data_IF_874932415720
#
_entry.id   IF_874932415720
#
_cell.length_a   1.000
_cell.length_b   1.000
_cell.length_c   1.000
_cell.angle_alpha   90.00
_cell.angle_beta   90.00
_cell.angle_gamma   90.00
#
_symmetry.space_group_name_H-M   'P 1'
#
loop_
_entity.id
_entity.type
_entity.pdbx_description
1 polymer ?
#
# COMPACT_ATOMS: atom_id res chain seq x y z
N UNK A 1 -21.73 -11.73 12.39
CA UNK A 1 -22.34 -10.97 13.17
C UNK A 1 -20.47 -10.19 13.32
N UNK A 2 -19.82 -10.44 14.27
CA UNK A 2 -18.58 -9.48 14.70
C UNK A 2 -17.84 -9.22 13.45
N UNK A 3 -17.36 -10.12 12.50
CA UNK A 3 -16.71 -9.85 11.01
C UNK A 3 -17.29 -8.84 10.41
N UNK A 4 -18.78 -9.01 9.93
CA UNK A 4 -19.31 -7.96 9.03
C UNK A 4 -19.01 -6.18 9.90
N UNK A 5 -19.09 -6.35 11.12
CA UNK A 5 -18.77 -5.11 11.81
C UNK A 5 -17.66 -4.65 12.20
N UNK A 6 -16.31 -5.25 12.00
CA UNK A 6 -15.04 -4.79 11.20
C UNK A 6 -14.49 -4.29 10.33
N UNK A 7 -15.25 -5.24 9.36
CA UNK A 7 -15.27 -4.39 8.39
C UNK A 7 -16.21 -3.62 8.04
N UNK A 8 -17.34 -3.12 8.29
CA UNK A 8 -17.92 -1.95 8.08
C UNK A 8 -17.88 -0.35 9.26
N UNK A 9 -16.81 -1.39 10.10
CA UNK A 9 -16.50 0.29 10.83
C UNK A 9 -15.05 0.63 10.48
N UNK A 10 -14.14 0.20 10.22
CA UNK A 10 -12.74 0.20 9.34
C UNK A 10 -13.33 0.81 8.36
N UNK A 11 -14.61 0.65 7.37
CA UNK A 11 -14.90 0.85 6.11
C UNK A 11 -15.92 2.35 6.12
N UNK A 12 -16.48 2.54 7.76
CA UNK A 12 -17.72 3.76 7.59
C UNK A 12 -16.51 4.69 8.19
N UNK A 13 -15.35 4.74 8.57
CA UNK A 13 -14.15 5.96 9.35
C UNK A 13 -14.69 5.70 10.70
N UNK A 14 -15.37 5.23 11.42
CA UNK A 14 -15.99 5.27 12.75
C UNK A 14 -15.06 4.84 13.81
N UNK A 15 -14.15 4.73 13.37
CA UNK A 15 -13.15 4.43 14.57
C UNK A 15 -12.18 6.06 14.01
N UNK A 16 -12.77 7.14 14.70
CA UNK A 16 -11.70 8.38 14.86
C UNK A 16 -10.26 7.94 15.43
N UNK A 17 -9.56 7.60 14.44
CA UNK A 17 -7.79 7.53 15.07
C UNK A 17 -7.75 8.96 15.31
N UNK A 18 -7.69 9.52 16.42
CA UNK A 18 -6.91 10.47 16.80
C UNK A 18 -5.82 9.65 16.93
N UNK A 19 -4.82 10.41 16.14
CA UNK A 19 -3.56 9.51 15.45
C UNK A 19 -2.47 9.97 16.54
N UNK A 20 -2.61 10.36 17.60
CA UNK A 20 -1.66 10.66 18.77
C UNK A 20 -0.57 10.08 19.22
N UNK A 21 -0.74 8.42 18.61
CA UNK A 21 0.65 7.42 18.71
C UNK A 21 0.64 6.78 17.32
N UNK A 22 1.33 6.88 16.40
CA UNK A 22 1.02 6.04 15.31
C UNK A 22 1.66 4.98 14.91
N UNK A 23 2.93 4.42 16.40
CA UNK A 23 3.81 3.35 15.93
C UNK A 23 2.75 2.11 16.98
N UNK A 24 2.35 2.21 18.02
CA UNK A 24 1.63 1.72 18.72
C UNK A 24 0.46 1.00 18.35
N UNK A 25 -0.13 2.05 17.05
CA UNK A 25 -1.43 1.46 16.48
C UNK A 25 -0.94 0.13 15.61
N UNK A 26 -0.08 0.68 14.84
CA UNK A 26 0.27 0.09 13.80
C UNK A 26 0.51 -1.31 14.30
N UNK A 27 1.46 -1.66 15.38
CA UNK A 27 1.85 -2.77 15.75
C UNK A 27 1.03 -3.68 16.26
N UNK A 28 -0.16 -2.90 16.63
CA UNK A 28 -1.70 -3.31 16.96
C UNK A 28 -2.20 -4.26 16.21
N UNK A 29 -2.46 -3.12 14.82
CA UNK A 29 -2.94 -3.60 13.18
C UNK A 29 -2.49 -4.70 13.07
N UNK A 30 -1.20 -5.00 12.39
CA UNK A 30 0.25 -6.38 12.10
C UNK A 30 -0.51 -7.66 12.58
N UNK A 31 -0.46 -7.67 14.57
CA UNK A 31 -0.73 -8.48 15.22
C UNK A 31 -1.93 -9.44 14.63
N UNK A 32 -3.18 -8.21 14.89
CA UNK A 32 -4.69 -8.66 14.47
C UNK A 32 -5.15 -8.80 13.10
N UNK A 33 -4.17 -8.77 12.38
CA UNK A 33 -4.29 -8.49 10.95
C UNK A 33 -3.59 -10.91 10.73
N UNK A 34 -2.25 -10.51 11.31
CA UNK A 34 -2.09 -11.86 10.87
C UNK A 34 -2.53 -13.05 11.47
N UNK A 35 -3.00 -12.49 12.77
CA UNK A 35 -4.19 -13.65 13.55
C UNK A 35 -5.84 -13.82 12.92
N UNK A 36 -5.93 -13.05 12.23
CA UNK A 36 -6.83 -13.36 10.91
C UNK A 36 -6.71 -13.96 9.91
N UNK A 37 -5.68 -13.49 9.21
CA UNK A 37 -4.66 -14.42 8.11
C UNK A 37 -4.84 -15.99 8.69
N UNK A 38 -4.07 -15.89 9.59
CA UNK A 38 -4.09 -17.47 10.50
C UNK A 38 -5.23 -18.54 10.41
N UNK A 39 -6.61 -18.01 10.03
CA UNK A 39 -7.82 -18.23 10.42
C UNK A 39 -8.44 -18.54 9.02
N UNK A 40 -7.74 -18.10 8.01
CA UNK A 40 -8.03 -18.08 6.53
C UNK A 40 -7.47 -19.54 6.51
N UNK A 41 -8.49 -20.23 5.40
CA UNK A 41 -8.04 -21.11 4.22
C UNK A 41 -6.75 -20.45 2.89
N UNK A 42 -6.43 -21.49 2.32
CA UNK A 42 -5.91 -21.02 1.15
C UNK A 42 -6.16 -20.64 -0.04
N UNK A 43 -7.55 -21.18 0.35
CA UNK A 43 -8.40 -20.51 -1.31
C UNK A 43 -9.05 -19.01 -0.40
N UNK A 44 -9.47 -18.73 0.78
CA UNK A 44 -9.75 -17.43 1.08
C UNK A 44 -8.63 -16.58 0.95
N UNK A 45 -7.33 -16.84 1.36
CA UNK A 45 -6.20 -16.43 1.65
C UNK A 45 -5.68 -15.47 0.63
N UNK A 46 -5.97 -17.00 -0.84
CA UNK A 46 -5.64 -16.32 -2.30
C UNK A 46 -6.82 -15.21 -2.46
N UNK A 47 -7.98 -15.25 -2.76
CA UNK A 47 -8.89 -14.46 -2.57
C UNK A 47 -8.89 -12.99 -2.03
N UNK A 48 -8.41 -13.46 -0.47
CA UNK A 48 -7.95 -11.73 -0.07
C UNK A 48 -7.07 -10.96 -0.96
N UNK A 49 -6.00 -11.72 -0.82
CA UNK A 49 -5.14 -11.45 -1.37
C UNK A 49 -5.43 -10.90 -3.05
N UNK A 50 -6.13 -11.23 -3.82
CA UNK A 50 -6.55 -10.98 -4.99
C UNK A 50 -7.78 -9.85 -5.29
N UNK A 51 -8.13 -9.53 -3.71
CA UNK A 51 -9.32 -8.45 -3.54
C UNK A 51 -9.20 -7.43 -3.72
N UNK A 52 -9.48 -7.15 -5.19
CA UNK A 52 -9.82 -5.64 -5.55
C UNK A 52 -11.16 -5.12 -5.21
N UNK A 53 -10.68 -3.90 -3.47
CA UNK A 53 -12.15 -3.46 -2.56
C UNK A 53 -13.42 -2.70 -3.90
N UNK A 54 -14.27 -2.80 -3.65
CA UNK A 54 -15.41 -2.22 -4.40
C UNK A 54 -15.58 -1.19 -3.64
N UNK A 55 -14.77 0.08 -3.75
CA UNK A 55 -15.50 1.08 -3.40
C UNK A 55 -14.83 1.45 -2.19
N UNK A 56 -13.73 3.08 -2.77
CA UNK A 56 -12.93 3.80 -1.93
C UNK A 56 -12.42 3.40 -0.41
N UNK A 57 -12.06 1.55 -0.18
CA UNK A 57 -11.34 0.87 0.88
C UNK A 57 -10.01 0.32 0.21
N UNK A 58 -9.39 0.66 1.36
CA UNK A 58 -7.85 -0.17 1.37
C UNK A 58 -7.84 -1.18 0.99
N UNK A 59 -7.45 -1.90 -0.56
CA UNK A 59 -6.44 -2.92 -0.61
C UNK A 59 -5.45 -3.78 0.48
N UNK A 60 -5.44 -5.42 0.92
CA UNK A 60 -4.80 -5.19 2.00
C UNK A 60 -3.26 -5.22 1.04
N UNK A 61 -2.77 -4.99 0.00
CA UNK A 61 -1.43 -4.56 -0.74
C UNK A 61 -1.15 -2.94 -0.10
N UNK A 62 -2.42 -2.26 -0.90
CA UNK A 62 -2.40 -0.59 -0.23
C UNK A 62 -1.90 -0.50 1.20
N UNK A 63 -2.75 -1.10 1.96
CA UNK A 63 -2.38 -0.93 3.21
C UNK A 63 -1.13 -1.17 3.83
N UNK A 64 -0.65 -2.23 3.21
CA UNK A 64 1.17 -2.82 3.22
C UNK A 64 1.91 -1.84 2.78
N UNK A 65 1.82 -1.24 1.80
CA UNK A 65 2.41 -0.16 1.31
C UNK A 65 2.47 1.43 1.90
N UNK A 66 0.99 1.22 3.03
CA UNK A 66 1.08 2.67 3.32
C UNK A 66 1.51 2.11 4.95
N UNK A 67 2.11 1.07 5.79
CA UNK A 67 2.48 1.30 6.89
C UNK A 67 3.86 0.95 6.37
N UNK A 68 4.65 0.08 5.64
CA UNK A 68 5.38 -0.18 5.53
C UNK A 68 5.85 -1.78 5.79
N UNK A 69 4.87 -2.69 5.91
CA UNK A 69 5.02 -3.74 6.26
C UNK A 69 5.76 -4.62 5.15
N UNK A 70 6.79 -4.96 4.96
CA UNK A 70 7.46 -6.04 4.25
C UNK A 70 6.81 -7.59 4.40
N UNK A 71 6.89 -7.96 5.26
CA UNK A 71 6.31 -8.63 5.64
C UNK A 71 5.35 -9.53 4.91
N UNK A 72 4.36 -8.03 5.05
CA UNK A 72 2.77 -8.84 4.38
C UNK A 72 2.92 -7.89 2.95
N UNK A 73 3.89 -7.35 2.31
CA UNK A 73 4.33 -7.31 0.89
C UNK A 73 4.52 -8.57 0.71
N UNK A 74 5.53 -9.45 1.10
CA UNK A 74 5.70 -10.66 0.68
C UNK A 74 5.25 -11.78 0.57
N UNK A 75 4.26 -11.83 1.70
CA UNK A 75 3.01 -12.40 1.38
C UNK A 75 2.00 -12.27 0.59
N UNK A 76 1.37 -11.08 0.21
CA UNK A 76 0.73 -10.67 -0.59
C UNK A 76 1.28 -11.10 -2.36
N UNK A 77 2.83 -11.05 -2.37
CA UNK A 77 3.28 -11.50 -3.83
C UNK A 77 2.83 -13.00 -3.83
N UNK A 78 3.20 -14.01 -2.32
CA UNK A 78 3.07 -15.07 -2.77
C UNK A 78 1.91 -15.93 -2.86
N UNK A 79 0.66 -14.81 -2.33
CA UNK A 79 -0.63 -15.29 -3.06
C UNK A 79 -0.88 -14.15 -4.21
N UNK A 80 -0.32 -13.78 -4.82
CA UNK A 80 -0.51 -13.58 -6.53
C UNK A 80 -1.48 -11.97 -6.41
N UNK A 81 -1.16 -11.17 -5.73
CA UNK A 81 -2.06 -10.19 -5.43
C UNK A 81 -1.85 -8.99 -6.86
N UNK A 82 -2.17 -8.36 -7.55
CA UNK A 82 -1.68 -7.39 -8.76
C UNK A 82 -1.22 -6.06 -7.63
N UNK A 83 0.10 -6.39 -8.16
CA UNK A 83 0.97 -5.13 -7.52
C UNK A 83 1.34 -3.85 -8.66
N UNK A 84 0.59 -3.44 -9.39
CA UNK A 84 -0.08 -2.16 -9.96
C UNK A 84 -1.36 -2.08 -9.88
N UNK A 85 -2.14 -3.07 -8.78
CA UNK A 85 -4.11 -2.15 -8.98
C UNK A 85 -4.05 -0.86 -8.19
N UNK A 86 -4.24 -0.01 -8.58
CA UNK A 86 -4.05 1.45 -7.91
C UNK A 86 -5.92 1.31 -6.99
N UNK A 87 -5.74 2.60 -6.35
CA UNK A 87 -7.15 3.24 -5.91
C UNK A 87 -7.91 3.63 -6.60
N UNK A 88 -8.86 4.11 -6.72
CA UNK A 88 -9.96 5.14 -7.49
C UNK A 88 -9.29 6.34 -7.92
N UNK A 89 -8.84 6.65 -7.21
CA UNK A 89 -7.90 8.30 -7.58
C UNK A 89 -6.43 7.83 -8.25
N UNK A 90 -6.30 6.69 -8.91
CA UNK A 90 -4.71 6.65 -9.52
C UNK A 90 -3.94 6.25 -8.74
N UNK A 91 -3.56 5.93 -7.16
CA UNK A 91 -2.71 6.18 -6.70
C UNK A 91 -1.82 4.44 -6.83
N UNK A 92 -1.33 4.47 -7.32
CA UNK A 92 -0.35 3.00 -6.68
C UNK A 92 0.23 2.26 -5.67
N UNK A 93 0.38 1.07 -5.62
CA UNK A 93 1.38 0.76 -4.38
C UNK A 93 2.32 1.26 -4.23
N UNK A 94 3.25 1.60 -5.33
CA UNK A 94 4.41 2.37 -5.72
C UNK A 94 4.47 3.71 -5.12
N UNK A 95 3.50 4.00 -5.63
CA UNK A 95 3.15 6.01 -4.73
C UNK A 95 2.93 5.81 -3.62
N UNK A 96 1.93 5.18 -3.18
CA UNK A 96 1.47 4.67 -1.29
C UNK A 96 2.53 4.83 -0.98
N UNK A 97 4.28 3.50 -0.92
CA UNK A 97 4.91 3.39 -0.44
C UNK A 97 5.91 4.49 -0.72
N UNK A 98 6.15 5.17 -1.85
CA UNK A 98 6.99 6.24 -2.05
C UNK A 98 6.26 7.60 -0.42
N UNK A 99 4.72 8.01 -1.04
CA UNK A 99 4.42 9.22 -0.02
C UNK A 99 5.04 8.98 1.59
N UNK A 100 4.90 7.36 2.15
CA UNK A 100 5.12 7.48 2.82
C UNK A 100 6.55 6.96 4.02
N UNK A 101 7.70 6.69 2.68
CA UNK A 101 9.24 6.62 2.95
C UNK A 101 9.50 5.14 3.45
N UNK A 102 8.97 4.10 2.56
CA UNK A 102 8.74 3.07 2.82
C UNK A 102 10.06 2.45 2.00
N UNK A 103 11.18 3.07 2.05
CA UNK A 103 12.30 2.19 1.13
C UNK A 103 12.02 0.60 0.83
N UNK A 104 12.21 0.16 1.67
CA UNK A 104 12.17 -1.78 1.32
C UNK A 104 11.22 -2.13 0.56
N UNK A 105 9.98 -1.33 0.63
CA UNK A 105 8.54 -1.71 0.14
C UNK A 105 8.71 -1.29 -1.36
N UNK A 106 8.97 -0.02 -1.41
CA UNK A 106 9.73 0.43 -2.66
C UNK A 106 10.60 -0.16 -3.43
N UNK A 107 11.65 -0.90 -2.90
CA UNK A 107 12.78 -2.07 -3.46
C UNK A 107 12.06 -2.98 -4.00
N UNK A 108 10.90 -3.67 -2.95
CA UNK A 108 10.39 -4.75 -3.30
C UNK A 108 9.69 -4.46 -5.19
N UNK A 109 8.72 -3.33 -4.77
CA UNK A 109 8.04 -2.89 -5.60
C UNK A 109 8.53 -3.09 -7.62
N UNK A 110 9.47 -1.91 -6.89
CA UNK A 110 10.16 -2.12 -8.49
C UNK A 110 11.23 -3.41 -8.57
N UNK A 111 11.82 -4.39 -8.00
CA UNK A 111 11.59 -5.87 -8.68
C UNK A 111 10.65 -6.87 -9.25
N UNK A 112 9.53 -6.28 -8.67
CA UNK A 112 8.64 -6.91 -9.13
C UNK A 112 8.22 -6.29 -10.84
N UNK A 113 8.83 -5.01 -11.11
CA UNK A 113 8.63 -4.05 -12.45
C UNK A 113 7.47 -3.38 -11.89
N UNK A 114 6.83 -2.82 -10.69
CA UNK A 114 6.32 -2.38 -10.86
C UNK A 114 5.93 -0.84 -11.52
N UNK A 115 5.52 0.16 -12.19
CA UNK A 115 4.97 0.80 -12.80
C UNK A 115 5.76 2.26 -12.23
N UNK A 116 6.89 2.66 -12.00
CA UNK A 116 7.73 3.48 -11.87
C UNK A 116 6.97 5.02 -12.03
N UNK A 117 5.98 4.95 -13.32
CA UNK A 117 6.02 6.11 -14.11
C UNK A 117 4.45 6.32 -14.04
N UNK A 118 3.60 5.61 -13.28
CA UNK A 118 2.35 5.22 -12.81
C UNK A 118 1.66 6.55 -12.00
N UNK A 119 0.74 7.72 -12.95
CA UNK A 119 0.65 9.02 -12.43
C UNK A 119 -1.30 8.43 -11.25
N UNK A 120 -0.99 9.25 -10.20
CA UNK A 120 -2.53 9.59 -10.18
C UNK A 120 -3.18 10.65 -10.94
N UNK A 121 -4.83 10.27 -11.13
CA UNK A 121 -5.54 11.44 -11.65
C UNK A 121 -4.97 12.76 -11.74
N UNK A 122 -4.54 13.26 -10.46
CA UNK A 122 -4.23 14.27 -10.41
C UNK A 122 -2.67 14.81 -11.14
N UNK A 123 -1.99 13.66 -11.81
CA UNK A 123 -0.91 13.86 -12.28
C UNK A 123 0.44 13.85 -11.47
N UNK A 124 0.28 13.56 -10.48
CA UNK A 124 0.89 13.46 -9.60
C UNK A 124 1.86 11.55 -9.23
N UNK A 125 3.33 11.83 -10.00
CA UNK A 125 3.79 10.73 -10.09
C UNK A 125 4.44 10.18 -8.80
N UNK A 126 5.02 8.75 -8.78
CA UNK A 126 5.46 8.56 -7.10
C UNK A 126 7.03 9.15 -7.05
N UNK A 127 7.52 9.58 -8.33
CA UNK A 127 8.64 10.28 -7.82
C UNK A 127 8.67 12.08 -7.29
N UNK A 128 7.36 12.34 -8.00
CA UNK A 128 7.03 13.90 -7.35
C UNK A 128 6.70 13.76 -5.85
N UNK A 129 5.81 12.70 -5.37
CA UNK A 129 5.05 12.55 -3.98
C UNK A 129 6.85 12.28 -3.35
N UNK A 130 7.54 11.67 -3.11
CA UNK A 130 8.55 11.57 -3.01
C UNK A 130 9.79 13.07 -2.79
N UNK A 131 9.27 13.61 -3.56
CA UNK A 131 10.61 15.37 -3.87
C UNK A 131 9.42 15.84 -2.81
N UNK A 132 8.41 15.97 -3.21
CA UNK A 132 7.25 16.91 -2.29
C UNK A 132 7.56 16.56 -0.98
N UNK A 133 7.69 15.11 -0.24
CA UNK A 133 7.58 15.43 1.24
C UNK A 133 9.10 14.73 1.69
N UNK A 134 10.68 15.57 0.69
CA UNK A 134 11.97 15.26 1.61
C UNK A 134 12.20 13.97 1.55
N UNK A 135 11.78 12.84 0.87
CA UNK A 135 12.15 11.49 0.96
C UNK A 135 13.52 11.41 0.04
N UNK A 136 14.62 11.60 0.15
CA UNK A 136 15.60 11.57 -0.49
C UNK A 136 15.94 10.41 -1.06
N UNK A 137 16.51 9.39 -0.17
CA UNK A 137 16.60 8.02 0.15
C UNK A 137 15.58 7.23 -1.22
N UNK A 138 13.88 7.41 -1.10
CA UNK A 138 13.59 6.95 -2.11
C UNK A 138 13.57 7.51 -3.33
N UNK A 139 13.78 9.10 -3.46
CA UNK A 139 13.98 9.46 -4.54
C UNK A 139 15.20 8.89 -5.17
N UNK A 140 16.19 8.72 -4.85
CA UNK A 140 17.97 7.90 -5.64
C UNK A 140 17.49 6.69 -5.99
N UNK A 141 16.68 6.09 -5.16
CA UNK A 141 16.11 4.46 -5.56
C UNK A 141 15.36 4.74 -7.09
N UNK A 142 14.30 5.47 -6.59
CA UNK A 142 13.54 5.70 -8.07
C UNK A 142 14.22 6.17 -9.50
N UNK A 143 15.50 7.06 -9.08
CA UNK A 143 16.41 7.55 -10.65
C UNK A 143 16.93 6.63 -10.67
N UNK A 144 17.34 5.78 -9.76
CA UNK A 144 18.25 4.57 -10.10
C UNK A 144 17.60 3.92 -11.00
N UNK A 145 16.21 3.51 -10.86
CA UNK A 145 15.78 2.34 -11.71
C UNK A 145 14.63 3.65 -12.93
N UNK A 146 15.20 4.31 -13.24
CA UNK A 146 15.01 4.62 -14.47
C UNK A 146 13.86 5.52 -14.37
N UNK A 147 13.37 6.09 -13.42
CA UNK A 147 12.43 6.40 -13.17
C UNK A 147 12.03 7.87 -13.65
N UNK A 148 11.12 8.22 -14.93
CA UNK A 148 11.38 9.42 -15.43
C UNK A 148 10.72 10.92 -14.50
N UNK A 149 11.88 12.12 -14.65
CA UNK A 149 11.33 13.59 -13.85
C UNK A 149 10.56 13.93 -14.61
N UNK A 150 10.52 13.86 -15.49
CA UNK A 150 9.47 14.76 -16.33
C UNK A 150 8.09 14.18 -16.56
N UNK A 151 8.01 12.75 -15.77
CA UNK A 151 6.72 11.85 -16.77
C UNK A 151 5.84 12.79 -15.19
N UNK A 152 4.62 13.05 -15.31
CA UNK A 152 3.73 13.35 -14.76
C UNK A 152 4.50 14.86 -13.79
N UNK A 153 3.46 16.14 -13.83
CA UNK A 153 2.36 16.41 -13.89
C UNK A 153 2.28 17.27 -15.18
N UNK A 154 0.93 17.50 -15.43
CA UNK A 154 -0.26 18.14 -16.18
C UNK A 154 0.80 18.89 -17.57
#
# INVERSE_FOLDING_TARGET
MYMQRMIDDWSKGRVRMVFSNINMKIQNFRQRFLGYLNTLDSSSKRQLALTCDVGDKYTVLLNCCFIGDFYLIHWCINHGADMNKGTKSGASPLYIACQNNHIEVVKVLLDINADTNKCRDDGASPLYIACRNDHIEVVKVLIDRKADINKCMK
#
